data_IF_914495636370
#
_entry.id   IF_914495636370
#
_cell.length_a   1.000
_cell.length_b   1.000
_cell.length_c   1.000
_cell.angle_alpha   90.00
_cell.angle_beta   90.00
_cell.angle_gamma   90.00
#
_symmetry.space_group_name_H-M   'P 1'
#
loop_
_entity.id
_entity.type
_entity.pdbx_description
1 polymer ?
#
# COMPACT_ATOMS: atom_id res chain seq x y z
N UNK A 1 16.15 6.02 -26.58
CA UNK A 1 15.68 4.89 -27.82
C UNK A 1 15.53 3.75 -26.30
N UNK A 2 14.27 2.66 -26.08
CA UNK A 2 14.05 1.87 -25.24
C UNK A 2 14.63 0.78 -25.86
N UNK A 3 15.35 -0.33 -24.86
CA UNK A 3 15.14 -1.60 -25.18
C UNK A 3 14.02 -2.33 -25.05
N UNK A 4 13.91 -3.06 -26.19
CA UNK A 4 12.15 -4.18 -26.42
C UNK A 4 12.56 -5.14 -24.81
N UNK A 5 11.32 -4.82 -24.04
CA UNK A 5 11.96 -5.80 -23.02
C UNK A 5 10.27 -6.94 -22.93
N UNK A 6 10.41 -8.14 -22.99
CA UNK A 6 9.71 -9.48 -22.99
C UNK A 6 9.50 -10.49 -21.74
N UNK A 7 8.52 -11.17 -21.16
CA UNK A 7 8.24 -11.50 -20.08
C UNK A 7 8.18 -12.98 -20.71
N UNK A 8 9.02 -14.13 -20.73
CA UNK A 8 8.65 -15.48 -20.97
C UNK A 8 7.75 -16.14 -19.42
N UNK A 9 6.54 -15.88 -19.51
CA UNK A 9 6.40 -16.27 -17.94
C UNK A 9 6.26 -17.96 -17.53
N UNK A 10 6.24 -18.84 -19.26
CA UNK A 10 6.33 -20.10 -18.98
C UNK A 10 8.24 -20.63 -18.50
N UNK A 11 8.73 -19.73 -18.99
CA UNK A 11 10.28 -20.51 -18.56
C UNK A 11 10.82 -19.46 -17.16
N UNK A 12 9.89 -18.62 -16.96
CA UNK A 12 10.08 -17.88 -15.57
C UNK A 12 11.82 -16.71 -16.29
N UNK A 13 11.64 -16.37 -17.31
CA UNK A 13 12.54 -15.25 -17.88
C UNK A 13 12.50 -13.80 -18.19
N UNK A 14 13.32 -13.18 -18.08
CA UNK A 14 12.81 -11.61 -18.55
C UNK A 14 14.14 -11.19 -19.13
N UNK A 15 13.90 -10.60 -20.76
CA UNK A 15 15.05 -10.61 -21.75
C UNK A 15 14.60 -9.25 -22.15
N UNK A 16 15.67 -8.24 -21.73
CA UNK A 16 15.86 -7.31 -22.21
C UNK A 16 17.29 -6.64 -23.50
N UNK A 17 16.81 -6.27 -24.50
CA UNK A 17 17.86 -6.48 -25.81
C UNK A 17 17.92 -7.86 -26.01
N UNK A 18 19.24 -8.30 -25.78
CA UNK A 18 19.78 -9.61 -25.94
C UNK A 18 20.06 -9.97 -25.06
N UNK A 19 19.75 -9.80 -23.56
CA UNK A 19 20.14 -9.99 -22.54
C UNK A 19 18.82 -11.07 -21.52
N UNK A 20 19.03 -12.28 -21.04
CA UNK A 20 18.02 -12.81 -20.33
C UNK A 20 18.70 -13.04 -18.99
N UNK A 21 17.47 -12.51 -18.41
CA UNK A 21 17.69 -12.95 -16.92
C UNK A 21 16.32 -13.93 -16.12
N UNK A 22 17.26 -14.91 -15.49
CA UNK A 22 15.84 -15.72 -15.16
C UNK A 22 15.59 -14.90 -13.56
N UNK A 23 14.06 -14.93 -13.92
CA UNK A 23 12.88 -14.16 -12.64
C UNK A 23 12.95 -15.61 -11.69
N UNK A 24 13.77 -15.51 -10.61
CA UNK A 24 13.18 -15.99 -9.20
C UNK A 24 13.09 -17.03 -8.85
N UNK A 25 14.03 -18.19 -8.52
CA UNK A 25 13.16 -19.18 -7.72
C UNK A 25 12.71 -18.59 -6.47
N UNK A 26 11.45 -18.64 -6.66
CA UNK A 26 10.54 -18.26 -5.35
C UNK A 26 10.89 -19.85 -4.25
N UNK A 27 12.01 -19.98 -3.79
CA UNK A 27 11.59 -20.43 -2.16
C UNK A 27 10.51 -20.15 -1.38
N UNK A 28 9.53 -21.05 -1.39
CA UNK A 28 8.85 -20.77 -0.30
C UNK A 28 8.41 -19.66 0.57
N UNK A 29 8.71 -18.43 0.30
CA UNK A 29 8.98 -16.88 1.05
C UNK A 29 8.54 -17.50 2.90
N UNK A 30 8.90 -17.67 3.71
CA UNK A 30 8.58 -17.82 5.39
C UNK A 30 6.98 -17.64 5.26
N UNK A 31 6.18 -17.84 5.79
CA UNK A 31 5.02 -17.22 6.18
C UNK A 31 4.82 -16.00 7.12
N UNK A 32 5.06 -14.70 6.38
CA UNK A 32 5.25 -13.31 6.77
C UNK A 32 3.95 -12.85 7.08
N UNK A 33 4.00 -11.82 8.15
CA UNK A 33 2.88 -11.04 8.72
C UNK A 33 2.82 -10.22 7.95
N UNK A 34 1.37 -10.37 6.99
CA UNK A 34 1.28 -9.05 5.97
C UNK A 34 1.20 -7.36 6.50
N UNK A 35 1.74 -6.38 6.01
CA UNK A 35 1.97 -5.20 6.04
C UNK A 35 0.68 -4.54 6.25
N UNK A 36 0.31 -3.50 7.41
CA UNK A 36 -0.84 -3.14 7.53
C UNK A 36 -0.44 -1.34 7.66
N UNK A 37 -1.81 -0.80 7.28
CA UNK A 37 -1.31 0.35 7.51
C UNK A 37 -2.28 0.94 8.46
N UNK A 38 -1.88 1.98 9.90
CA UNK A 38 -2.19 2.29 11.18
C UNK A 38 -2.10 3.72 10.95
N UNK A 39 -2.96 4.76 11.48
CA UNK A 39 -2.68 5.84 11.40
C UNK A 39 -1.87 6.17 13.04
N UNK A 40 -0.76 7.26 12.40
CA UNK A 40 0.12 7.70 13.47
C UNK A 40 -0.08 8.56 14.92
N UNK A 41 -1.60 8.80 14.54
CA UNK A 41 -2.22 9.77 15.80
C UNK A 41 -3.74 9.94 15.62
N UNK A 42 -4.17 9.92 16.68
CA UNK A 42 -5.75 10.31 16.66
C UNK A 42 -6.04 11.50 15.73
N UNK A 43 -7.49 11.47 14.94
CA UNK A 43 -7.56 12.41 13.89
C UNK A 43 -8.96 12.31 13.94
N UNK A 44 -9.54 13.18 14.03
CA UNK A 44 -11.40 13.36 13.11
C UNK A 44 -11.21 14.13 11.98
N UNK A 45 -11.81 13.36 11.18
CA UNK A 45 -12.23 13.47 9.82
C UNK A 45 -13.60 14.04 9.65
N UNK A 46 -14.09 15.48 9.06
CA UNK A 46 -15.21 16.17 9.27
C UNK A 46 -16.08 15.75 8.03
N UNK A 47 -17.07 15.58 8.17
CA UNK A 47 -18.47 15.98 7.17
C UNK A 47 -18.15 15.86 5.85
N UNK A 48 -18.82 15.57 4.86
CA UNK A 48 -18.57 15.75 3.45
C UNK A 48 -17.23 16.43 2.88
N UNK A 49 -16.14 15.81 3.46
CA UNK A 49 -14.94 16.25 3.62
C UNK A 49 -13.56 15.27 2.85
N UNK A 50 -12.46 16.12 2.68
CA UNK A 50 -11.28 15.18 2.39
C UNK A 50 -10.41 15.42 3.66
N UNK A 51 -9.52 14.34 4.28
CA UNK A 51 -7.97 14.47 4.66
C UNK A 51 -7.21 13.51 4.02
N UNK A 52 -5.46 14.29 4.27
CA UNK A 52 -5.06 14.13 4.35
C UNK A 52 -4.37 13.34 5.79
N UNK A 53 -4.05 12.39 5.63
CA UNK A 53 -3.82 11.34 7.30
C UNK A 53 -2.44 10.83 7.14
N UNK A 54 -1.82 11.08 8.34
CA UNK A 54 -0.18 10.55 8.62
C UNK A 54 -0.52 8.72 8.62
N UNK A 55 0.30 8.33 8.24
CA UNK A 55 0.27 6.64 8.42
C UNK A 55 1.45 5.77 8.83
N UNK A 56 1.57 4.66 9.43
CA UNK A 56 2.58 4.29 9.00
C UNK A 56 2.12 2.65 9.47
N UNK A 57 3.26 2.45 7.96
CA UNK A 57 3.23 0.70 7.71
C UNK A 57 4.05 0.04 8.88
N UNK A 58 2.89 -0.33 9.39
CA UNK A 58 3.09 -1.77 10.24
C UNK A 58 3.78 -3.35 9.39
N UNK A 59 4.72 -3.57 10.01
CA UNK A 59 5.52 -4.83 9.57
C UNK A 59 6.71 -4.10 8.26
N UNK A 60 6.35 -2.91 8.32
CA UNK A 60 7.61 -2.54 6.93
C UNK A 60 9.06 -2.94 7.29
N UNK A 61 9.54 -3.13 6.26
CA UNK A 61 11.18 -3.80 5.99
C UNK A 61 11.23 -3.39 4.83
N UNK A 62 12.91 -2.39 4.71
CA UNK A 62 13.21 -1.71 4.30
C UNK A 62 14.19 -2.50 2.68
N UNK A 63 13.82 -3.98 3.28
CA UNK A 63 14.12 -4.74 1.66
C UNK A 63 12.65 -4.86 0.37
N UNK A 64 11.25 -4.41 0.79
CA UNK A 64 10.25 -4.34 0.21
C UNK A 64 10.54 -2.86 -0.66
N UNK A 65 11.69 -2.20 -0.12
CA UNK A 65 11.87 -1.33 -0.82
C UNK A 65 11.02 0.05 -0.66
N UNK A 66 10.81 1.28 -1.01
CA UNK A 66 10.05 2.29 -0.62
C UNK A 66 8.61 2.74 -1.47
N UNK A 67 8.63 2.46 -2.16
CA UNK A 67 7.12 2.70 -2.85
C UNK A 67 6.18 1.78 -2.46
N UNK A 68 5.11 1.97 -2.06
CA UNK A 68 3.64 0.93 -1.84
C UNK A 68 2.37 1.36 -2.98
N UNK A 69 1.85 0.28 -2.94
CA UNK A 69 0.19 0.86 -3.18
C UNK A 69 -0.82 0.47 -2.46
N UNK A 70 -1.32 1.76 -1.77
CA UNK A 70 -2.59 1.55 -0.19
C UNK A 70 -3.66 1.39 -1.11
N UNK A 71 -4.52 0.38 -0.72
CA UNK A 71 -5.63 0.23 -1.11
C UNK A 71 -6.52 0.02 0.30
N UNK A 72 -8.00 0.30 -0.45
CA UNK A 72 -9.46 -0.29 0.83
C UNK A 72 -9.09 -2.07 1.32
N UNK A 73 -8.99 -2.19 2.25
CA UNK A 73 -9.34 -3.70 2.51
C UNK A 73 -10.67 -4.22 2.30
N UNK A 74 -11.79 -3.49 2.15
CA UNK A 74 -13.37 -3.63 1.65
C UNK A 74 -13.74 -4.02 3.37
N UNK A 75 -13.14 -4.37 3.92
CA UNK A 75 -13.88 -4.81 5.30
C UNK A 75 -15.23 -4.08 5.52
N UNK A 76 -16.24 -4.98 5.94
CA UNK A 76 -17.39 -4.49 6.45
C UNK A 76 -17.05 -3.06 7.60
N UNK A 77 -17.27 -2.08 8.07
CA UNK A 77 -17.60 -0.10 8.34
C UNK A 77 -18.93 -0.30 8.87
N UNK A 78 -19.32 0.25 9.99
CA UNK A 78 -20.48 0.95 10.17
C UNK A 78 -20.19 2.45 9.52
N UNK A 79 -19.23 2.67 9.46
CA UNK A 79 -18.39 4.16 8.88
C UNK A 79 -18.50 4.20 7.24
N UNK A 80 -19.14 5.48 6.64
CA UNK A 80 -18.80 5.56 5.29
C UNK A 80 -18.05 6.42 4.66
N UNK A 81 -16.88 5.86 4.47
CA UNK A 81 -15.46 6.20 4.18
C UNK A 81 -15.29 6.15 2.62
N UNK A 82 -13.89 6.63 1.67
CA UNK A 82 -13.60 6.21 0.71
C UNK A 82 -12.14 6.61 0.86
N UNK A 83 -11.35 5.49 0.35
CA UNK A 83 -9.63 5.34 0.57
C UNK A 83 -9.58 5.77 -0.99
N UNK A 84 -8.64 6.59 -0.97
CA UNK A 84 -7.98 6.99 -2.61
C UNK A 84 -6.78 5.70 -2.78
N UNK A 85 -7.23 4.80 -3.57
CA UNK A 85 -5.90 4.27 -4.47
C UNK A 85 -4.67 4.77 -4.15
N UNK A 86 -3.53 4.99 -4.31
CA UNK A 86 -2.39 5.98 -3.58
C UNK A 86 -1.12 5.22 -4.24
N UNK A 87 -0.47 5.38 -4.71
CA UNK A 87 1.00 4.82 -4.89
C UNK A 87 1.92 6.04 -3.95
N UNK A 88 2.18 5.27 -3.27
CA UNK A 88 3.15 6.43 -1.90
C UNK A 88 4.39 5.81 -1.73
N UNK A 89 5.45 6.95 -1.47
CA UNK A 89 6.51 6.69 -1.01
C UNK A 89 6.85 6.53 0.29
N UNK A 90 7.64 5.83 1.30
CA UNK A 90 7.55 5.77 2.92
C UNK A 90 9.26 6.36 3.01
N UNK A 91 8.90 6.71 4.41
CA UNK A 91 10.49 7.07 4.92
C UNK A 91 10.86 5.80 5.59
N UNK A 92 12.05 5.97 5.88
CA UNK A 92 13.13 4.98 6.67
C UNK A 92 12.28 4.01 7.80
N UNK A 93 10.89 4.37 8.25
CA UNK A 93 10.50 3.71 9.22
C UNK A 93 9.13 3.63 8.91
N UNK A 94 8.98 3.63 7.65
CA UNK A 94 7.64 3.44 7.09
C UNK A 94 6.42 4.17 6.70
N UNK A 95 6.29 5.47 7.45
CA UNK A 95 6.00 6.59 7.12
C UNK A 95 5.73 7.12 5.90
N UNK A 96 4.18 7.30 5.76
CA UNK A 96 3.54 7.91 4.51
C UNK A 96 2.30 8.96 4.96
N UNK A 97 1.11 9.04 3.67
CA UNK A 97 0.18 9.85 3.90
C UNK A 97 -0.87 8.99 3.50
N UNK A 98 -1.85 8.97 3.56
CA UNK A 98 -3.35 8.58 3.24
C UNK A 98 -4.61 9.47 2.73
N UNK A 99 -4.99 9.43 1.49
CA UNK A 99 -5.61 10.30 1.41
C UNK A 99 -7.45 9.85 1.57
N UNK A 100 -8.29 10.13 2.87
CA UNK A 100 -9.57 9.61 3.12
C UNK A 100 -10.45 10.30 2.79
N UNK A 101 -11.58 10.31 2.42
CA UNK A 101 -12.59 10.77 1.84
C UNK A 101 -13.77 10.59 2.86
N UNK A 102 -14.71 11.81 3.43
CA UNK A 102 -15.63 11.58 4.35
C UNK A 102 -17.25 11.71 3.58
N UNK A 103 -17.48 11.13 2.73
CA UNK A 103 -18.64 11.66 1.89
C UNK A 103 -20.05 12.01 2.82
N UNK A 104 -20.10 11.22 4.00
CA UNK A 104 -20.65 11.47 5.22
C UNK A 104 -21.54 12.90 6.23
N UNK A 105 -22.65 12.89 6.60
CA UNK A 105 -22.92 14.03 7.26
C UNK A 105 -22.46 14.23 8.62
N UNK A 106 -22.00 12.93 8.81
CA UNK A 106 -21.03 12.70 10.35
C UNK A 106 -19.65 12.28 10.35
N UNK A 107 -18.76 12.99 11.61
CA UNK A 107 -17.60 13.27 11.42
C UNK A 107 -16.98 11.89 12.06
N UNK A 108 -15.86 11.27 11.07
CA UNK A 108 -15.46 9.79 11.25
C UNK A 108 -13.76 10.25 12.23
N UNK A 109 -13.99 9.25 13.24
CA UNK A 109 -12.58 9.61 14.29
C UNK A 109 -11.91 8.29 14.01
N UNK A 110 -10.86 8.66 13.85
CA UNK A 110 -9.76 7.58 13.46
C UNK A 110 -8.85 7.49 14.49
N UNK A 111 -8.94 6.34 15.64
CA UNK A 111 -8.65 6.13 16.51
C UNK A 111 -8.02 4.30 16.90
N UNK A 112 -6.51 4.59 16.14
CA UNK A 112 -6.18 2.96 16.55
C UNK A 112 -6.86 2.55 15.24
N UNK A 113 -7.16 2.75 13.92
CA UNK A 113 -7.57 2.13 12.79
C UNK A 113 -6.23 1.51 12.37
N UNK A 114 -6.38 0.54 11.59
CA UNK A 114 -5.40 -0.51 10.60
C UNK A 114 -6.35 -1.08 9.54
N UNK A 115 -5.61 -0.49 8.17
CA UNK A 115 -6.03 -1.07 6.81
C UNK A 115 -4.73 -2.07 6.38
N UNK A 116 -5.43 -2.94 5.52
CA UNK A 116 -4.35 -3.95 5.26
C UNK A 116 -3.64 -3.30 3.52
N UNK A 117 -2.36 -3.99 2.83
CA UNK A 117 -2.08 -4.02 1.89
C UNK A 117 -2.31 -4.91 0.95
N UNK A 118 -2.35 -4.61 -0.72
CA UNK A 118 -2.51 -5.79 -1.46
C UNK A 118 -1.00 -6.34 -2.28
#
# INVERSE_FOLDING_TARGET
MGHPVSFDMLKKEVQIGTEISLVCNVELAPEREEIKVAVCHNCTVNPTSEAIIPVKLVNYRKEFGTEFMIVDNKKESEQIYAIARSVVSTDQEGKTLLQLVNPSATPIKLSGWRFRML
#
